data_IF_120912085822
#
_entry.id   IF_120912085822
#
_cell.length_a   1.000
_cell.length_b   1.000
_cell.length_c   1.000
_cell.angle_alpha   90.00
_cell.angle_beta   90.00
_cell.angle_gamma   90.00
#
_symmetry.space_group_name_H-M   'P 1'
#
loop_
_entity.id
_entity.type
_entity.pdbx_description
1 polymer ?
#
# COMPACT_ATOMS: atom_id res chain seq x y z
N UNK A 1 -62.71 42.28 19.59
CA UNK A 1 -61.82 41.41 19.66
C UNK A 1 -61.44 40.51 18.66
N UNK A 2 -60.22 41.14 17.66
CA UNK A 2 -60.11 40.26 16.58
C UNK A 2 -59.21 39.17 17.03
N UNK A 3 -58.96 37.89 15.98
CA UNK A 3 -58.17 37.22 15.85
C UNK A 3 -56.79 36.98 16.37
N UNK A 4 -55.85 36.97 17.37
CA UNK A 4 -54.50 36.48 17.21
C UNK A 4 -54.00 35.95 16.08
N UNK A 5 -52.61 36.99 15.66
CA UNK A 5 -51.81 36.53 14.33
C UNK A 5 -51.06 35.34 15.30
N UNK A 6 -50.66 34.39 14.36
CA UNK A 6 -50.03 33.08 14.39
C UNK A 6 -48.49 33.55 14.02
N UNK A 7 -47.38 33.73 14.70
CA UNK A 7 -45.83 34.33 14.32
C UNK A 7 -45.51 32.58 13.56
N UNK A 8 -45.19 32.46 12.36
CA UNK A 8 -44.72 31.28 11.90
C UNK A 8 -43.00 30.94 12.02
N UNK A 9 -42.61 30.88 12.62
CA UNK A 9 -41.46 30.25 13.38
C UNK A 9 -40.58 29.29 11.99
N UNK A 10 -39.81 30.22 11.26
CA UNK A 10 -38.84 29.59 10.57
C UNK A 10 -37.77 28.72 11.47
N UNK A 11 -37.96 27.74 11.75
CA UNK A 11 -36.28 27.46 12.16
C UNK A 11 -35.33 27.37 10.97
N UNK A 12 -34.18 27.42 11.48
CA UNK A 12 -33.02 27.64 10.03
C UNK A 12 -33.15 26.53 9.89
N UNK A 13 -33.17 26.11 8.71
CA UNK A 13 -32.61 24.53 8.21
C UNK A 13 -30.88 24.14 8.79
N UNK A 14 -30.85 23.00 9.59
CA UNK A 14 -29.62 22.98 9.95
C UNK A 14 -28.35 22.81 8.53
N UNK A 15 -27.68 23.79 8.62
CA UNK A 15 -26.25 23.51 8.02
C UNK A 15 -25.39 21.67 8.54
N UNK A 16 -26.18 20.79 8.14
CA UNK A 16 -26.27 19.68 7.54
C UNK A 16 -25.23 19.37 6.17
N UNK A 17 -23.91 19.02 5.97
CA UNK A 17 -23.35 17.72 4.74
C UNK A 17 -23.30 19.73 3.22
N UNK A 18 -21.63 19.92 3.79
CA UNK A 18 -20.75 19.59 2.80
C UNK A 18 -19.03 20.33 3.09
N UNK A 19 -18.97 19.06 3.96
CA UNK A 19 -17.59 19.08 4.32
C UNK A 19 -16.91 19.15 3.08
N UNK A 20 -15.85 20.19 2.61
CA UNK A 20 -15.06 19.88 1.43
C UNK A 20 -14.10 18.64 1.59
N UNK A 21 -14.51 17.48 1.05
CA UNK A 21 -13.80 16.31 0.86
C UNK A 21 -12.49 16.89 0.46
N UNK A 22 -11.25 16.57 1.54
CA UNK A 22 -10.30 17.50 1.52
C UNK A 22 -9.39 16.64 0.68
N UNK A 23 -9.58 17.05 -1.32
CA UNK A 23 -9.30 16.83 -2.10
C UNK A 23 -7.65 16.81 -1.76
N UNK A 24 -6.81 16.10 -1.18
CA UNK A 24 -5.54 15.99 -1.06
C UNK A 24 -4.43 16.51 -1.88
N UNK A 25 -4.21 17.76 -1.60
CA UNK A 25 -3.12 18.85 -2.37
C UNK A 25 -2.32 17.83 -3.08
N UNK A 26 -2.03 17.42 -4.22
CA UNK A 26 -1.31 16.44 -5.12
C UNK A 26 -0.18 17.22 -4.87
N UNK A 27 1.06 16.44 -3.93
CA UNK A 27 2.30 17.39 -4.02
C UNK A 27 3.01 17.12 -5.61
N UNK A 28 3.91 18.53 -5.65
CA UNK A 28 5.16 18.22 -6.64
C UNK A 28 5.88 17.13 -7.15
N UNK A 29 5.73 16.18 -6.08
CA UNK A 29 6.66 14.75 -6.12
C UNK A 29 6.96 14.02 -7.44
N UNK A 30 6.22 14.28 -8.39
CA UNK A 30 5.95 13.74 -9.61
C UNK A 30 5.81 11.74 -9.37
N UNK A 31 6.84 11.25 -9.46
CA UNK A 31 6.92 9.68 -9.12
C UNK A 31 6.90 9.35 -8.41
N UNK A 32 7.72 10.22 -7.49
CA UNK A 32 7.91 9.58 -6.21
C UNK A 32 6.97 8.33 -5.37
N UNK A 33 5.94 9.74 -5.50
CA UNK A 33 4.87 8.22 -4.48
C UNK A 33 4.83 6.79 -5.06
N UNK A 34 5.13 6.31 -6.17
CA UNK A 34 4.89 5.40 -7.42
C UNK A 34 6.12 4.46 -6.89
N UNK A 35 7.22 5.17 -7.07
CA UNK A 35 8.67 4.59 -7.13
C UNK A 35 8.39 3.84 -5.48
N UNK A 36 8.14 5.01 -4.09
CA UNK A 36 7.92 4.10 -3.20
C UNK A 36 7.33 3.37 -2.88
N UNK A 37 6.13 3.31 -3.54
CA UNK A 37 4.71 2.25 -3.21
C UNK A 37 5.54 1.09 -3.87
N UNK A 38 6.81 0.81 -4.50
CA UNK A 38 6.81 -0.33 -5.68
C UNK A 38 7.87 -0.52 -4.49
N UNK A 39 9.00 -0.29 -4.17
CA UNK A 39 9.81 0.13 -2.72
C UNK A 39 9.34 -0.82 -1.85
N UNK A 40 8.05 0.11 -1.15
CA UNK A 40 7.03 -0.96 0.22
C UNK A 40 6.49 -1.88 -0.35
N UNK A 41 6.38 -2.39 -1.21
CA UNK A 41 5.68 -3.55 -1.73
C UNK A 41 7.04 -5.01 -2.11
N UNK A 42 7.95 -4.65 -2.37
CA UNK A 42 9.26 -5.51 -2.32
C UNK A 42 9.81 -5.73 -1.03
N UNK A 43 9.94 -4.49 -0.46
CA UNK A 43 9.98 -4.82 1.46
C UNK A 43 9.54 -5.48 1.97
N UNK A 44 8.35 -5.47 1.77
CA UNK A 44 7.06 -6.59 2.36
C UNK A 44 7.18 -8.22 2.02
N UNK A 45 7.58 -8.23 0.82
CA UNK A 45 7.72 -9.59 0.17
C UNK A 45 9.10 -10.05 0.06
N UNK A 46 9.88 -9.52 0.82
CA UNK A 46 11.04 -9.58 1.65
C UNK A 46 10.69 -10.38 2.91
N UNK A 47 10.43 -9.66 3.45
CA UNK A 47 10.05 -9.52 4.70
C UNK A 47 9.04 -10.90 4.91
N UNK A 48 8.62 -10.83 4.39
CA UNK A 48 6.90 -12.00 4.20
C UNK A 48 8.23 -13.24 4.12
N UNK A 49 9.23 -13.75 3.05
CA UNK A 49 10.03 -14.21 3.05
C UNK A 49 10.80 -15.01 3.83
N UNK A 50 11.47 -13.99 4.32
CA UNK A 50 12.06 -13.99 5.75
C UNK A 50 11.60 -14.64 6.57
N UNK A 51 10.26 -14.44 6.89
CA UNK A 51 9.45 -14.81 7.87
C UNK A 51 9.06 -16.26 7.61
N UNK A 52 8.42 -16.77 6.36
CA UNK A 52 8.78 -18.09 5.77
C UNK A 52 10.01 -19.05 5.85
N UNK A 53 10.94 -18.73 5.69
CA UNK A 53 12.36 -19.35 5.96
C UNK A 53 12.56 -19.55 7.57
N UNK A 54 12.14 -18.36 8.20
CA UNK A 54 12.27 -18.53 9.77
C UNK A 54 11.36 -19.76 10.25
N UNK A 55 10.75 -20.09 9.88
CA UNK A 55 9.25 -20.68 10.52
C UNK A 55 9.65 -22.42 9.79
N UNK A 56 10.25 -22.33 8.89
CA UNK A 56 10.69 -23.66 8.25
C UNK A 56 12.73 -23.89 8.67
N UNK A 57 12.85 -23.09 9.96
CA UNK A 57 14.56 -23.39 10.24
C UNK A 57 15.39 -23.32 8.97
N UNK A 58 15.40 -22.69 8.07
CA UNK A 58 16.12 -22.40 6.57
C UNK A 58 17.06 -21.07 6.73
N UNK A 59 16.77 -20.61 8.19
CA UNK A 59 17.63 -19.01 8.36
C UNK A 59 18.69 -19.49 9.27
N UNK A 60 20.24 -19.49 9.44
CA UNK A 60 20.59 -19.64 10.83
C UNK A 60 20.31 -18.02 11.54
N UNK A 61 20.15 -18.32 12.97
CA UNK A 61 20.11 -16.86 13.53
C UNK A 61 20.89 -15.49 13.25
N UNK A 62 21.88 -15.55 12.71
CA UNK A 62 22.39 -14.17 12.05
C UNK A 62 22.49 -13.98 11.28
N UNK A 63 21.95 -15.01 10.05
CA UNK A 63 21.04 -14.62 8.99
C UNK A 63 20.04 -13.94 9.26
N UNK A 64 18.65 -14.58 10.22
CA UNK A 64 17.73 -13.94 10.58
C UNK A 64 18.27 -11.99 11.04
N UNK A 65 18.64 -11.90 11.68
CA UNK A 65 19.23 -10.98 12.64
C UNK A 65 19.79 -9.85 11.45
N UNK A 66 20.97 -10.31 10.65
CA UNK A 66 21.48 -9.29 9.49
C UNK A 66 19.84 -9.10 8.73
N UNK A 67 18.88 -9.99 8.14
CA UNK A 67 17.80 -9.56 7.47
C UNK A 67 17.05 -8.42 8.00
N UNK A 68 16.86 -8.86 9.30
CA UNK A 68 15.61 -7.81 9.89
C UNK A 68 16.41 -6.46 10.55
N UNK A 69 17.62 -7.15 10.20
CA UNK A 69 18.43 -5.08 10.32
C UNK A 69 18.36 -4.26 9.18
N UNK A 70 18.80 -4.88 8.14
CA UNK A 70 18.32 -4.66 6.91
C UNK A 70 17.18 -4.22 6.02
N UNK A 71 15.63 -4.94 6.57
CA UNK A 71 15.25 -4.43 6.43
C UNK A 71 14.42 -3.10 7.36
N UNK A 72 14.70 -2.83 8.07
CA UNK A 72 14.32 -1.93 9.39
C UNK A 72 15.36 -0.95 8.86
N UNK A 73 16.32 -1.05 8.59
CA UNK A 73 16.93 0.42 7.83
C UNK A 73 16.28 0.52 6.53
N UNK A 74 15.86 -0.21 5.69
CA UNK A 74 15.11 0.41 4.47
C UNK A 74 14.30 0.81 4.78
N UNK A 75 12.92 0.43 5.84
CA UNK A 75 11.92 0.88 6.61
C UNK A 75 11.98 2.24 6.67
N UNK A 76 13.47 2.87 7.50
CA UNK A 76 13.39 4.06 7.72
C UNK A 76 14.13 5.15 6.91
N UNK A 77 14.76 4.43 5.74
CA UNK A 77 15.07 5.15 4.40
C UNK A 77 13.67 5.61 3.77
N UNK A 78 12.85 4.91 4.16
CA UNK A 78 11.56 4.83 3.03
C UNK A 78 10.88 5.74 4.05
N UNK A 79 10.47 6.06 5.03
CA UNK A 79 9.76 6.89 5.84
C UNK A 79 10.59 8.03 5.83
N UNK A 80 11.91 8.14 5.93
CA UNK A 80 12.55 9.41 5.57
C UNK A 80 12.22 10.21 4.14
N UNK A 81 12.34 9.25 3.19
CA UNK A 81 12.11 9.70 1.65
C UNK A 81 10.83 10.10 1.53
N UNK A 82 9.79 9.72 2.31
CA UNK A 82 8.20 10.02 2.66
C UNK A 82 8.09 11.40 2.58
N UNK A 83 9.18 12.23 4.52
CA UNK A 83 8.98 13.43 4.55
C UNK A 83 9.36 14.26 3.81
N UNK A 84 10.65 13.64 3.15
CA UNK A 84 11.15 14.33 1.95
C UNK A 84 10.66 15.26 0.96
N UNK A 85 9.70 14.16 -0.02
CA UNK A 85 8.50 14.17 -0.68
C UNK A 85 7.61 14.99 -0.14
N UNK A 86 7.18 15.10 1.03
CA UNK A 86 5.89 15.58 1.75
C UNK A 86 4.82 14.57 1.63
N UNK A 87 5.31 13.02 1.28
CA UNK A 87 4.20 12.00 0.98
C UNK A 87 3.65 11.65 2.57
N UNK A 88 2.22 11.29 2.53
CA UNK A 88 1.75 10.45 3.95
C UNK A 88 2.10 9.10 3.33
N UNK A 89 2.89 8.14 4.28
CA UNK A 89 3.16 6.92 4.09
C UNK A 89 1.53 6.27 3.82
N UNK A 90 0.55 6.53 4.21
CA UNK A 90 -0.55 6.15 3.75
C UNK A 90 -0.98 5.94 2.42
N UNK A 91 -0.69 7.04 1.93
CA UNK A 91 -0.37 7.07 0.88
C UNK A 91 0.41 6.32 -0.48
N UNK A 92 1.00 5.30 0.26
CA UNK A 92 1.68 4.41 -0.56
C UNK A 92 0.61 3.21 -0.86
N UNK A 93 0.21 2.97 -0.14
CA UNK A 93 -0.61 1.67 -0.62
C UNK A 93 -1.77 2.20 -1.30
N UNK A 94 -2.07 1.86 -2.68
CA UNK A 94 -2.91 2.19 -3.81
C UNK A 94 -3.69 1.15 -3.95
N UNK A 95 -5.00 1.86 -4.11
CA UNK A 95 -6.46 1.45 -4.18
C UNK A 95 -6.34 0.88 -5.86
N UNK A 96 -6.94 -0.54 -6.40
CA UNK A 96 -6.47 -0.61 -7.75
C UNK A 96 -8.29 -1.49 -7.38
N UNK A 97 -8.85 -0.87 -7.08
CA UNK A 97 -10.61 -1.04 -7.09
C UNK A 97 -10.93 -2.10 -7.21
N UNK A 98 -11.28 -2.91 -7.92
CA UNK A 98 -12.05 -4.06 -7.99
C UNK A 98 -11.09 -5.10 -7.52
N UNK A 99 -9.73 -5.36 -7.70
CA UNK A 99 -8.73 -6.14 -7.20
C UNK A 99 -8.52 -5.95 -6.02
N UNK A 100 -8.52 -4.87 -5.29
CA UNK A 100 -8.46 -5.02 -4.15
C UNK A 100 -7.25 -3.42 -4.02
N UNK A 101 -6.34 -3.81 -2.30
CA UNK A 101 -4.73 -2.88 -2.32
C UNK A 101 -4.31 -3.52 -2.69
N UNK A 102 -3.05 -2.53 -2.69
CA UNK A 102 -1.62 -3.18 -2.94
C UNK A 102 -1.09 -3.85 -1.56
N UNK A 103 -1.10 -2.94 -0.78
CA UNK A 103 -0.78 -3.63 0.62
C UNK A 103 -1.94 -3.66 1.80
N UNK A 104 -1.85 -4.38 2.83
CA UNK A 104 -2.73 -4.44 3.89
C UNK A 104 -2.52 -3.05 4.40
N UNK A 105 -3.67 -3.04 5.00
CA UNK A 105 -4.17 -1.60 6.13
C UNK A 105 -3.77 -1.12 7.25
N UNK A 106 -2.94 -2.17 7.69
CA UNK A 106 -2.66 -2.11 9.05
C UNK A 106 -0.93 -3.11 9.55
N UNK A 107 -0.48 -2.17 9.46
CA UNK A 107 1.29 -3.12 9.73
C UNK A 107 1.39 -4.34 10.24
N UNK A 108 2.10 -4.95 9.37
CA UNK A 108 3.00 -6.30 9.32
C UNK A 108 1.86 -7.02 8.70
N UNK A 109 2.33 -7.64 7.79
CA UNK A 109 2.07 -8.90 6.98
C UNK A 109 2.42 -10.17 7.04
N UNK A 110 1.96 -11.30 7.44
CA UNK A 110 2.16 -12.45 8.21
C UNK A 110 2.21 -13.34 7.11
N UNK A 111 2.85 -13.97 6.62
CA UNK A 111 2.96 -14.61 5.43
C UNK A 111 1.69 -15.95 5.35
N UNK A 112 0.96 -16.66 4.12
CA UNK A 112 0.02 -17.91 4.54
C UNK A 112 -1.10 -17.38 5.39
N UNK A 113 -1.10 -16.23 6.14
CA UNK A 113 -2.94 -15.62 6.36
C UNK A 113 -3.92 -15.69 5.46
N UNK A 114 -4.80 -15.36 5.32
CA UNK A 114 -5.83 -14.97 4.19
C UNK A 114 -6.61 -14.30 4.80
N UNK A 115 -6.24 -12.75 4.36
CA UNK A 115 -7.14 -11.58 4.33
C UNK A 115 -8.98 -11.51 4.33
N UNK A 116 -9.38 -10.82 5.16
CA UNK A 116 -11.18 -11.28 4.27
C UNK A 116 -10.90 -9.86 2.48
N UNK A 117 -10.05 -9.22 3.02
CA UNK A 117 -9.57 -8.12 2.06
C UNK A 117 -8.59 -8.58 1.28
N UNK A 118 -8.47 -9.34 0.22
CA UNK A 118 -7.43 -9.48 -0.63
C UNK A 118 -6.40 -8.57 -0.82
N UNK A 119 -5.27 -8.58 -0.58
CA UNK A 119 -3.99 -7.62 -1.42
C UNK A 119 -3.30 -8.42 -2.63
N UNK A 120 -2.83 -7.37 -3.60
CA UNK A 120 -1.81 -7.93 -4.38
C UNK A 120 -0.22 -8.24 -3.40
N UNK A 121 0.19 -7.99 -2.69
CA UNK A 121 0.88 -8.67 -1.59
C UNK A 121 0.58 -9.91 -1.23
N UNK A 122 -0.81 -10.00 -0.47
CA UNK A 122 -0.92 -11.80 -0.45
C UNK A 122 -0.81 -12.43 -1.38
N UNK A 123 -1.39 -12.31 -2.72
CA UNK A 123 -1.45 -12.71 -4.13
C UNK A 123 0.23 -13.39 -4.57
N UNK A 124 1.29 -12.30 -4.43
CA UNK A 124 2.52 -12.18 -5.13
C UNK A 124 2.89 -13.30 -4.14
N UNK A 125 3.21 -13.30 -2.48
CA UNK A 125 3.40 -14.27 -1.47
C UNK A 125 3.20 -15.65 -1.66
N UNK A 126 1.87 -15.65 -2.22
CA UNK A 126 1.21 -16.86 -2.23
C UNK A 126 1.44 -17.58 -3.59
N UNK A 127 2.12 -17.12 -4.93
CA UNK A 127 2.44 -17.29 -5.69
C UNK A 127 4.42 -18.12 -5.64
N UNK A 128 4.57 -16.73 -5.16
CA UNK A 128 6.08 -17.45 -4.19
C UNK A 128 6.28 -18.38 -3.77
N UNK A 129 5.59 -18.94 -2.92
CA UNK A 129 5.54 -19.72 -1.94
C UNK A 129 5.02 -21.25 -2.87
N UNK A 130 4.36 -21.10 -3.89
CA UNK A 130 3.77 -22.22 -4.44
C UNK A 130 4.83 -23.12 -5.50
N UNK A 131 6.20 -22.15 -5.66
CA UNK A 131 7.02 -22.72 -7.33
C UNK A 131 6.54 -21.98 -8.23
N UNK A 132 5.92 -20.60 -8.52
CA UNK A 132 5.16 -20.31 -9.77
C UNK A 132 6.21 -19.67 -10.39
N UNK A 133 6.55 -19.58 -11.74
CA UNK A 133 6.88 -18.27 -12.14
C UNK A 133 6.08 -17.68 -13.14
N UNK A 134 6.25 -16.34 -13.14
CA UNK A 134 4.66 -15.70 -13.40
C UNK A 134 6.35 -14.47 -14.07
N UNK A 135 5.73 -14.95 -15.62
CA UNK A 135 6.12 -13.44 -16.26
C UNK A 135 5.35 -12.69 -16.91
N UNK A 136 5.15 -10.94 -16.52
CA UNK A 136 4.48 -10.25 -17.05
C UNK A 136 5.11 -8.58 -17.29
N UNK A 137 4.10 -8.26 -17.85
CA UNK A 137 4.16 -6.69 -18.00
C UNK A 137 3.79 -5.98 -17.24
N UNK A 138 3.92 -5.14 -15.85
CA UNK A 138 2.77 -4.12 -15.75
C UNK A 138 3.14 -2.44 -16.14
N UNK A 139 2.01 -1.90 -16.49
CA UNK A 139 2.46 -0.08 -16.92
C UNK A 139 2.13 0.64 -15.45
N UNK A 140 3.18 1.50 -15.11
CA UNK A 140 2.92 2.33 -14.48
C UNK A 140 2.87 3.43 -14.56
N UNK A 141 2.00 4.47 -14.53
CA UNK A 141 1.73 5.89 -14.77
C UNK A 141 1.01 6.83 -13.64
N UNK A 142 0.86 7.83 -14.06
CA UNK A 142 0.60 9.11 -12.89
C UNK A 142 -0.75 9.57 -13.73
N UNK A 143 -1.66 9.50 -12.91
CA UNK A 143 -3.43 9.95 -13.40
C UNK A 143 -3.00 11.58 -13.22
N UNK A 144 -2.83 12.18 -14.38
CA UNK A 144 -3.40 13.67 -15.07
C UNK A 144 -2.87 14.34 -16.55
N UNK A 145 -1.30 13.36 -16.19
CA UNK A 145 -0.69 13.98 -17.04
C UNK A 145 0.10 12.47 -17.95
N UNK A 146 -0.59 12.09 -18.89
CA UNK A 146 0.16 10.68 -19.73
C UNK A 146 1.66 11.40 -20.47
N UNK A 147 2.74 11.85 -19.78
CA UNK A 147 4.01 11.85 -20.43
C UNK A 147 4.77 11.20 -20.00
N UNK A 148 5.11 9.84 -18.90
CA UNK A 148 6.12 9.05 -18.62
C UNK A 148 5.27 7.18 -18.25
N UNK A 149 5.23 6.74 -19.11
CA UNK A 149 5.22 4.92 -18.84
C UNK A 149 6.62 4.28 -18.24
N UNK A 150 6.24 3.74 -17.12
CA UNK A 150 7.03 2.75 -16.59
C UNK A 150 6.88 1.40 -16.60
N UNK A 151 7.30 0.86 -18.00
CA UNK A 151 7.17 -0.50 -18.16
C UNK A 151 8.02 -1.49 -17.09
N UNK A 152 7.42 -2.41 -16.17
CA UNK A 152 8.23 -3.24 -15.22
C UNK A 152 7.91 -5.00 -15.84
N UNK A 153 8.97 -5.54 -16.30
CA UNK A 153 8.51 -6.90 -16.73
C UNK A 153 8.91 -7.54 -15.12
N UNK A 154 8.21 -8.33 -14.42
CA UNK A 154 8.23 -8.80 -13.01
C UNK A 154 8.43 -10.49 -13.71
N UNK A 155 9.59 -10.87 -13.38
CA UNK A 155 10.05 -12.14 -13.25
C UNK A 155 9.60 -12.58 -11.81
N UNK A 156 8.78 -13.59 -11.17
CA UNK A 156 8.47 -14.12 -9.97
C UNK A 156 9.69 -15.10 -9.87
N UNK A 157 10.35 -15.74 -9.55
CA UNK A 157 10.81 -17.14 -9.62
C UNK A 157 11.00 -17.59 -7.69
N UNK A 158 10.42 -18.67 -7.34
CA UNK A 158 11.00 -19.60 -6.23
C UNK A 158 11.80 -20.17 -6.37
N UNK A 159 12.88 -20.46 -5.56
CA UNK A 159 13.64 -21.28 -5.15
C UNK A 159 12.51 -22.79 -4.65
N UNK A 160 12.23 -23.75 -5.54
CA UNK A 160 11.39 -24.63 -4.30
C UNK A 160 12.40 -25.20 -2.93
N UNK A 161 11.85 -25.53 -2.48
CA UNK A 161 12.79 -25.93 -1.34
C UNK A 161 12.09 -27.85 -1.73
N UNK A 162 13.74 -27.99 -1.85
CA UNK A 162 14.14 -29.64 -2.05
C UNK A 162 14.11 -30.30 -0.56
#
# INVERSE_FOLDING_TARGET
MPPSDFPIQISPAGDADLQPSTRSKKNDAGLAPLLLTVVELVRQLIEAQVIRRMDRAELSDEDLDRAAESLRTLEEQVVTLCKIFEIDPADLNIDLGEIGTLLPKSGGYYPGETSTNPTILELLDRLLNIGIVVEGNVDLGLANLNLIHAKLRLVLTSKAIE
#
